data_IF_874625328034
#
_entry.id   IF_874625328034
#
_cell.length_a   1.000
_cell.length_b   1.000
_cell.length_c   1.000
_cell.angle_alpha   90.00
_cell.angle_beta   90.00
_cell.angle_gamma   90.00
#
_symmetry.space_group_name_H-M   'P 1'
#
loop_
_entity.id
_entity.type
_entity.pdbx_description
1 polymer ?
#
# COMPACT_ATOMS: atom_id res chain seq x y z
N UNK A 1 -14.94 0.04 -20.24
CA UNK A 1 -14.64 0.94 -20.89
C UNK A 1 -14.13 2.49 -20.96
N UNK A 2 -15.49 3.19 -20.81
CA UNK A 2 -15.59 4.79 -20.00
C UNK A 2 -14.94 4.47 -19.21
N UNK A 3 -14.97 4.70 -17.90
CA UNK A 3 -14.80 4.55 -16.79
C UNK A 3 -13.16 4.02 -16.36
N UNK A 4 -13.10 3.24 -17.36
CA UNK A 4 -11.43 3.14 -16.95
C UNK A 4 -10.43 3.87 -18.07
N UNK A 5 -10.93 4.80 -18.66
CA UNK A 5 -10.37 5.72 -19.96
C UNK A 5 -10.51 6.72 -18.92
N UNK A 6 -11.47 7.28 -18.38
CA UNK A 6 -11.89 8.29 -17.46
C UNK A 6 -10.68 7.97 -16.07
N UNK A 7 -10.78 6.62 -15.56
CA UNK A 7 -9.55 6.78 -14.24
C UNK A 7 -8.16 7.36 -14.75
N UNK A 8 -8.16 6.48 -16.12
CA UNK A 8 -6.18 6.66 -16.58
C UNK A 8 -6.08 8.02 -16.81
N UNK A 9 -7.10 9.03 -17.60
CA UNK A 9 -6.95 10.13 -17.93
C UNK A 9 -6.71 11.19 -16.66
N UNK A 10 -7.35 10.72 -15.66
CA UNK A 10 -7.05 11.58 -14.00
C UNK A 10 -6.32 11.21 -12.94
N UNK A 11 -5.33 9.73 -13.63
CA UNK A 11 -4.17 9.53 -13.06
C UNK A 11 -2.95 10.10 -13.88
N UNK A 12 -3.13 10.21 -14.89
CA UNK A 12 -2.17 10.99 -15.75
C UNK A 12 -1.96 12.72 -15.45
N UNK A 13 -3.51 13.27 -15.29
CA UNK A 13 -3.77 14.50 -14.69
C UNK A 13 -2.82 14.91 -13.02
N UNK A 14 -3.34 13.83 -12.45
CA UNK A 14 -2.89 14.01 -11.52
C UNK A 14 -1.37 13.94 -11.06
N UNK A 15 -0.78 13.21 -11.96
CA UNK A 15 0.47 12.86 -11.63
C UNK A 15 1.70 13.71 -12.50
N UNK A 16 0.81 14.54 -13.93
CA UNK A 16 1.28 15.64 -14.34
C UNK A 16 1.25 16.94 -13.39
N UNK A 17 -0.07 17.06 -12.83
CA UNK A 17 0.00 18.17 -11.58
C UNK A 17 0.85 18.43 -10.32
N UNK A 18 1.18 16.68 -9.69
CA UNK A 18 1.81 16.39 -8.78
C UNK A 18 3.23 16.36 -8.53
N UNK A 19 3.82 16.10 -9.95
CA UNK A 19 5.54 15.70 -10.22
C UNK A 19 5.86 16.06 -11.57
N UNK A 20 5.24 17.23 -12.16
CA UNK A 20 5.33 17.52 -13.56
C UNK A 20 5.36 16.42 -14.62
N UNK A 21 5.66 17.18 -16.35
CA UNK A 21 5.72 16.30 -16.99
C UNK A 21 7.22 15.09 -16.93
N UNK A 22 7.99 15.55 -16.78
CA UNK A 22 8.92 14.47 -16.79
C UNK A 22 9.05 13.44 -16.04
N UNK A 23 8.16 13.48 -14.89
CA UNK A 23 7.86 12.35 -13.99
C UNK A 23 6.60 11.50 -15.19
N UNK A 24 5.74 12.29 -15.85
CA UNK A 24 4.96 11.52 -16.69
C UNK A 24 6.02 10.49 -17.39
N UNK A 25 6.52 11.06 -18.80
CA UNK A 25 7.44 10.46 -19.12
C UNK A 25 8.21 9.16 -18.76
N UNK A 26 8.67 9.49 -17.39
CA UNK A 26 9.77 8.63 -16.55
C UNK A 26 8.98 7.30 -16.03
N UNK A 27 7.79 7.59 -15.34
CA UNK A 27 6.90 7.18 -14.76
C UNK A 27 5.55 6.06 -15.71
N UNK A 28 5.47 7.02 -17.15
CA UNK A 28 4.44 6.48 -17.92
C UNK A 28 5.37 5.49 -19.25
N UNK A 29 5.86 6.31 -19.58
CA UNK A 29 6.60 5.91 -20.80
C UNK A 29 7.89 4.54 -20.76
N UNK A 30 8.63 4.91 -19.37
CA UNK A 30 10.08 4.21 -19.25
C UNK A 30 9.81 3.92 -17.60
N UNK A 31 9.22 2.78 -16.96
CA UNK A 31 9.65 2.48 -15.75
C UNK A 31 10.91 1.65 -16.35
N UNK A 32 11.58 1.64 -14.82
CA UNK A 32 12.96 0.41 -14.78
C UNK A 32 12.55 0.69 -13.39
N UNK A 33 12.25 -0.34 -12.27
CA UNK A 33 11.90 -0.66 -11.09
C UNK A 33 11.76 -1.95 -10.11
N UNK A 34 12.49 -1.78 -8.94
CA UNK A 34 12.75 -3.30 -8.60
C UNK A 34 11.35 -3.43 -7.80
N UNK A 35 10.40 -4.46 -7.92
CA UNK A 35 9.29 -5.03 -7.61
C UNK A 35 9.71 -5.98 -5.89
N UNK A 36 9.41 -6.23 -5.15
CA UNK A 36 9.85 -7.07 -3.75
C UNK A 36 8.58 -7.57 -3.53
N UNK A 37 8.42 -8.77 -3.85
CA UNK A 37 7.16 -9.80 -3.66
C UNK A 37 7.34 -10.01 -1.64
N UNK A 38 6.00 -10.23 -1.41
CA UNK A 38 6.23 -10.58 -0.28
C UNK A 38 5.33 -11.38 0.20
N UNK A 39 4.89 -12.23 1.32
CA UNK A 39 3.69 -12.91 1.47
C UNK A 39 3.78 -12.38 3.34
N UNK A 40 2.41 -12.65 4.01
CA UNK A 40 2.27 -12.93 5.43
C UNK A 40 1.24 -14.05 5.48
N UNK A 41 2.02 -14.79 6.45
CA UNK A 41 0.91 -15.19 7.14
C UNK A 41 0.07 -15.12 8.27
N UNK A 42 -1.45 -15.15 7.66
CA UNK A 42 -2.78 -14.62 8.84
C UNK A 42 -2.47 -14.93 10.04
N UNK A 43 -1.98 -16.21 10.19
CA UNK A 43 -2.26 -16.85 11.67
C UNK A 43 -1.79 -16.24 12.55
N UNK A 44 -0.73 -15.05 11.76
CA UNK A 44 1.20 -14.48 13.05
C UNK A 44 0.23 -13.53 13.09
N UNK A 45 -0.53 -12.98 12.81
CA UNK A 45 -1.01 -11.63 12.95
C UNK A 45 -1.26 -11.12 14.59
N UNK A 46 -0.58 -10.53 14.94
CA UNK A 46 -1.08 -9.56 16.39
C UNK A 46 -2.20 -8.61 15.62
N UNK A 47 -2.86 -7.88 16.53
CA UNK A 47 -3.84 -6.56 16.42
C UNK A 47 -3.19 -5.73 16.55
N UNK A 48 -3.22 -4.74 15.99
CA UNK A 48 -2.51 -3.24 16.46
C UNK A 48 -3.50 -1.86 15.64
N UNK A 49 -4.73 -2.18 16.42
CA UNK A 49 -5.78 -0.94 15.57
C UNK A 49 -5.61 -0.06 16.62
N UNK A 50 -4.77 0.06 17.40
CA UNK A 50 -4.74 1.52 18.39
C UNK A 50 -4.38 2.43 18.06
N UNK A 51 -3.81 2.72 17.09
CA UNK A 51 -3.08 3.74 16.19
C UNK A 51 -4.81 4.43 15.43
N UNK A 52 -5.24 3.39 14.70
CA UNK A 52 -7.01 3.70 14.07
C UNK A 52 -7.50 4.41 15.32
N UNK A 53 -7.81 4.03 16.15
CA UNK A 53 -8.88 4.34 17.22
C UNK A 53 -8.79 5.39 17.82
N UNK A 54 -6.50 5.84 17.87
CA UNK A 54 -6.82 7.48 18.70
C UNK A 54 -6.61 8.18 17.40
N UNK A 55 -6.60 7.85 16.34
CA UNK A 55 -6.67 8.96 14.99
C UNK A 55 -8.45 9.32 15.05
N UNK A 56 -9.11 8.80 15.56
CA UNK A 56 -10.74 9.01 15.31
C UNK A 56 -10.44 8.25 13.80
N UNK A 57 -10.31 6.72 13.23
CA UNK A 57 -10.44 6.65 12.48
C UNK A 57 -10.99 4.54 12.35
N UNK A 58 -11.96 4.97 10.73
CA UNK A 58 -12.28 3.54 11.22
C UNK A 58 -12.10 2.79 9.90
N UNK A 59 -12.21 1.28 9.78
CA UNK A 59 -11.77 0.34 8.96
C UNK A 59 -13.24 -0.04 8.07
N UNK A 60 -13.84 0.77 6.77
CA UNK A 60 -15.22 0.18 6.36
C UNK A 60 -14.87 -0.60 4.96
N UNK A 61 -15.15 -2.01 5.10
CA UNK A 61 -15.10 -2.47 3.75
C UNK A 61 -15.77 -1.74 2.42
N UNK A 62 -15.47 -1.53 1.41
CA UNK A 62 -15.84 -0.87 -0.09
C UNK A 62 -16.95 -2.24 -0.64
N UNK A 63 -18.03 -1.79 -1.05
CA UNK A 63 -18.74 -2.36 -1.72
C UNK A 63 -19.56 -1.94 -2.52
N UNK A 64 -20.65 -2.11 -3.13
CA UNK A 64 -21.77 -1.00 -4.33
C UNK A 64 -22.75 -0.63 -3.28
N UNK A 65 -23.02 -1.08 -2.09
CA UNK A 65 -23.98 -0.01 -1.30
C UNK A 65 -22.77 1.02 -0.59
N UNK A 66 -21.89 0.90 -0.09
CA UNK A 66 -21.32 2.22 0.48
C UNK A 66 -21.02 2.99 -0.47
N UNK A 67 -20.45 2.61 -2.35
CA UNK A 67 -20.79 3.49 -3.01
C UNK A 67 -21.42 4.25 -3.22
N UNK A 68 -22.92 3.76 -3.40
CA UNK A 68 -23.91 4.30 -3.92
C UNK A 68 -24.79 5.12 -2.73
N UNK A 69 -24.71 4.65 -1.55
CA UNK A 69 -25.54 5.42 -0.42
C UNK A 69 -24.78 7.05 -0.47
N UNK A 70 -23.69 7.05 -1.20
CA UNK A 70 -23.53 8.90 -0.90
C UNK A 70 -23.09 9.23 0.60
N UNK A 71 -23.25 8.08 1.33
CA UNK A 71 -22.79 8.63 2.64
C UNK A 71 -21.45 9.12 2.85
N UNK A 72 -20.51 8.27 1.78
CA UNK A 72 -19.00 8.66 2.31
C UNK A 72 -18.58 9.24 0.86
N UNK A 73 -17.58 10.22 0.82
CA UNK A 73 -16.57 11.04 0.25
C UNK A 73 -15.31 10.47 0.07
N UNK A 74 -14.77 10.51 -1.26
CA UNK A 74 -13.02 10.29 -1.22
C UNK A 74 -12.29 11.59 -1.29
N UNK A 75 -11.46 11.76 -0.48
CA UNK A 75 -10.56 12.89 -0.30
C UNK A 75 -9.96 13.28 -1.78
N UNK A 76 -9.89 11.98 -2.32
CA UNK A 76 -8.86 12.01 -3.63
C UNK A 76 -10.36 11.69 -4.84
N UNK A 77 -10.58 12.20 -5.44
CA UNK A 77 -11.38 11.91 -6.77
C UNK A 77 -11.25 11.08 -7.31
N UNK A 78 -9.61 10.68 -8.02
CA UNK A 78 -9.31 9.14 -8.33
C UNK A 78 -9.84 8.17 -7.79
N UNK A 79 -9.47 8.34 -6.60
CA UNK A 79 -9.84 6.77 -5.73
C UNK A 79 -11.17 6.50 -5.58
N UNK A 80 -12.14 7.18 -5.70
CA UNK A 80 -13.61 7.18 -6.14
C UNK A 80 -13.83 6.22 -7.67
N UNK A 81 -13.24 7.10 -8.52
CA UNK A 81 -13.72 5.99 -9.73
C UNK A 81 -12.15 4.46 -10.00
N UNK A 82 -11.03 4.77 -9.10
CA UNK A 82 -10.55 3.15 -9.16
C UNK A 82 -11.83 2.50 -8.28
N UNK A 83 -12.41 2.64 -7.20
CA UNK A 83 -13.12 1.99 -6.18
C UNK A 83 -14.47 1.07 -7.57
N UNK A 84 -14.94 2.41 -8.25
CA UNK A 84 -16.19 1.54 -9.51
C UNK A 84 -15.11 0.81 -9.85
N UNK A 85 -14.21 1.07 -10.61
CA UNK A 85 -13.28 0.46 -11.74
C UNK A 85 -13.21 -1.44 -11.07
N UNK A 86 -12.60 -1.11 -9.59
CA UNK A 86 -12.19 -2.04 -8.74
C UNK A 86 -13.52 -3.36 -8.42
N UNK A 87 -14.42 -2.86 -8.18
CA UNK A 87 -15.63 -3.73 -7.57
C UNK A 87 -16.15 -3.99 -8.92
N UNK A 88 -16.43 -3.45 -9.93
CA UNK A 88 -16.48 -3.88 -11.17
C UNK A 88 -15.69 -5.09 -12.06
N UNK A 89 -14.54 -5.02 -11.43
CA UNK A 89 -13.76 -6.71 -12.18
C UNK A 89 -14.05 -7.38 -10.83
N UNK A 90 -14.90 -7.11 -10.04
CA UNK A 90 -14.88 -8.59 -9.11
C UNK A 90 -13.76 -8.32 -7.46
N UNK A 91 -13.35 -7.32 -7.67
CA UNK A 91 -11.96 -7.30 -6.73
C UNK A 91 -12.81 -6.54 -5.14
N UNK A 92 -12.42 -6.95 -3.84
CA UNK A 92 -12.81 -6.39 -2.84
C UNK A 92 -11.67 -5.24 -2.16
N UNK A 93 -12.39 -4.67 -1.00
CA UNK A 93 -11.64 -3.44 -0.99
C UNK A 93 -11.75 -3.21 0.23
N UNK A 94 -10.85 -2.17 1.26
CA UNK A 94 -11.31 -1.70 2.44
C UNK A 94 -11.10 -0.21 2.22
N UNK A 95 -11.54 0.54 2.81
CA UNK A 95 -11.54 1.97 3.05
C UNK A 95 -11.26 2.41 4.69
N UNK A 96 -10.41 3.45 4.42
CA UNK A 96 -9.90 3.78 5.88
C UNK A 96 -10.79 5.23 6.03
N UNK A 97 -11.46 5.20 6.93
CA UNK A 97 -12.61 6.38 6.96
C UNK A 97 -12.74 7.40 8.41
N UNK A 98 -12.54 8.70 8.38
CA UNK A 98 -12.73 9.87 9.19
C UNK A 98 -13.86 10.32 9.22
N UNK A 99 -15.08 10.06 10.32
CA UNK A 99 -16.23 10.49 9.80
C UNK A 99 -16.98 10.05 8.62
N UNK A 100 -17.37 10.71 7.74
CA UNK A 100 -17.85 10.52 6.24
C UNK A 100 -16.87 10.34 5.08
N UNK A 101 -15.35 11.08 5.35
CA UNK A 101 -14.68 11.08 4.52
C UNK A 101 -13.61 9.85 4.44
N UNK A 102 -13.35 8.93 3.08
CA UNK A 102 -12.49 8.23 2.95
C UNK A 102 -11.36 8.94 2.26
N UNK A 103 -10.23 8.56 3.63
CA UNK A 103 -8.85 9.21 3.70
C UNK A 103 -7.29 8.29 3.44
N UNK A 104 -8.28 6.69 3.05
CA UNK A 104 -7.16 5.93 2.66
C UNK A 104 -8.05 4.63 2.02
N UNK A 105 -7.77 3.76 1.16
CA UNK A 105 -8.10 2.74 0.88
C UNK A 105 -6.97 1.61 0.30
N UNK A 106 -7.56 0.17 0.05
CA UNK A 106 -6.23 -1.03 0.18
C UNK A 106 -7.66 -2.09 -0.39
N UNK A 107 -6.50 -2.61 -1.83
CA UNK A 107 -8.10 -3.67 -2.73
C UNK A 107 -6.91 -4.81 -2.41
N UNK A 108 -8.00 -5.81 -2.61
CA UNK A 108 -7.57 -7.14 -2.65
C UNK A 108 -8.23 -8.05 -3.82
N UNK A 109 -7.53 -8.92 -4.14
CA UNK A 109 -8.06 -10.39 -5.15
C UNK A 109 -7.69 -11.49 -4.45
N UNK A 110 -9.32 -12.13 -4.87
CA UNK A 110 -9.47 -13.45 -4.18
C UNK A 110 -10.11 -14.00 -5.44
N UNK A 111 -9.58 -15.35 -5.57
CA UNK A 111 -9.67 -16.21 -6.76
C UNK A 111 -10.36 -17.69 -6.23
N UNK A 112 -10.90 -18.54 -6.83
CA UNK A 112 -11.01 -20.06 -6.89
C UNK A 112 -9.61 -20.95 -6.79
N UNK A 113 -9.52 -21.74 -6.70
CA UNK A 113 -8.04 -22.44 -6.65
C UNK A 113 -7.89 -22.64 -7.95
N UNK A 114 -6.75 -22.43 -8.41
CA UNK A 114 -6.72 -22.67 -10.07
C UNK A 114 -5.30 -23.00 -10.22
N UNK A 115 -4.66 -23.94 -11.11
CA UNK A 115 -3.44 -23.58 -11.39
C UNK A 115 -3.79 -23.13 -12.54
N UNK A 116 -4.45 -21.97 -13.75
CA UNK A 116 -4.35 -21.67 -14.67
C UNK A 116 -4.07 -20.28 -14.07
N UNK A 117 -2.53 -20.25 -14.71
CA UNK A 117 -2.15 -18.52 -14.47
C UNK A 117 -2.88 -17.48 -15.48
N UNK A 118 -3.66 -17.71 -16.18
CA UNK A 118 -4.04 -16.54 -17.23
C UNK A 118 -5.28 -16.02 -15.81
N UNK A 119 -6.18 -16.80 -15.41
CA UNK A 119 -7.17 -16.61 -14.41
C UNK A 119 -6.87 -15.67 -13.09
N UNK A 120 -5.65 -15.42 -13.08
CA UNK A 120 -5.33 -14.94 -12.02
C UNK A 120 -4.86 -13.30 -12.17
N UNK A 121 -4.85 -12.50 -10.86
CA UNK A 121 -4.59 -11.31 -11.52
C UNK A 121 -3.27 -10.99 -12.11
N UNK A 122 -3.01 -9.87 -12.61
CA UNK A 122 -2.51 -9.71 -13.61
C UNK A 122 -0.56 -9.45 -12.99
N UNK A 123 -0.79 -9.01 -11.51
CA UNK A 123 0.90 -9.03 -11.06
C UNK A 123 0.97 -10.17 -10.70
N UNK A 124 -0.06 -11.18 -10.47
CA UNK A 124 0.17 -12.62 -9.93
C UNK A 124 0.78 -13.21 -10.52
N UNK A 125 0.20 -12.69 -12.04
CA UNK A 125 0.45 -14.06 -13.67
C UNK A 125 2.00 -13.44 -13.81
N UNK A 126 2.27 -11.88 -13.25
CA UNK A 126 3.60 -11.23 -14.28
C UNK A 126 4.86 -11.80 -12.78
N UNK A 127 4.58 -12.33 -11.65
CA UNK A 127 5.45 -12.35 -11.09
C UNK A 127 5.92 -14.02 -10.54
N UNK A 128 4.76 -14.85 -11.36
CA UNK A 128 4.78 -15.86 -12.09
C UNK A 128 4.65 -17.12 -10.63
N UNK A 129 3.61 -16.51 -9.96
CA UNK A 129 2.75 -17.02 -9.35
C UNK A 129 2.12 -18.41 -10.13
N UNK A 130 2.06 -19.80 -9.57
CA UNK A 130 1.49 -21.00 -10.08
C UNK A 130 1.06 -21.91 -8.65
N UNK A 131 -0.53 -23.09 -8.69
CA UNK A 131 -0.92 -23.09 -7.84
C UNK A 131 -1.61 -22.00 -6.51
N UNK A 132 -2.14 -21.18 -6.95
CA UNK A 132 -2.79 -20.07 -5.93
C UNK A 132 -3.97 -21.18 -5.53
N UNK A 133 -4.60 -20.98 -4.27
CA UNK A 133 -5.46 -21.61 -2.61
C UNK A 133 -6.10 -20.70 -2.89
N UNK A 134 -7.56 -20.88 -2.93
CA UNK A 134 -8.87 -20.18 -2.58
C UNK A 134 -8.60 -19.63 -0.92
N UNK A 135 -7.97 -20.59 -0.17
CA UNK A 135 -7.73 -19.70 1.28
C UNK A 135 -6.38 -17.93 0.86
N UNK A 136 -5.90 -17.84 -0.29
CA UNK A 136 -5.31 -17.20 -0.30
C UNK A 136 -5.58 -15.85 -0.83
N UNK A 137 -4.68 -14.57 -0.57
CA UNK A 137 -5.59 -13.35 -0.98
C UNK A 137 -4.14 -12.76 -1.44
N UNK A 138 -4.59 -11.84 -2.85
CA UNK A 138 -3.46 -11.01 -2.86
C UNK A 138 -3.71 -9.42 -2.44
N UNK A 139 -3.16 -8.93 -2.57
CA UNK A 139 -3.26 -7.45 -1.62
C UNK A 139 -2.24 -6.42 -2.04
N UNK A 140 -2.98 -5.02 -2.98
CA UNK A 140 -2.35 -4.36 -3.61
C UNK A 140 -3.04 -2.52 -3.40
N UNK A 141 -2.69 -1.80 -3.92
CA UNK A 141 -2.79 -0.33 -4.09
C UNK A 141 -3.32 0.01 -2.75
N UNK A 142 -2.77 0.06 -1.83
CA UNK A 142 -2.35 0.68 -0.70
C UNK A 142 -2.49 2.15 -0.89
N UNK A 143 -3.60 2.81 -0.29
CA UNK A 143 -3.02 4.76 -0.39
C UNK A 143 -3.84 4.69 1.18
N UNK A 144 -2.70 5.95 1.58
CA UNK A 144 -3.22 6.48 3.03
C UNK A 144 -2.99 8.11 2.54
N UNK A 145 -4.26 9.12 2.82
CA UNK A 145 -3.79 10.70 2.32
C UNK A 145 -2.29 11.01 3.37
N UNK A 146 -1.57 11.81 2.86
CA UNK A 146 -0.14 12.12 3.59
C UNK A 146 -1.01 12.63 4.68
N UNK A 147 -1.60 13.79 4.75
CA UNK A 147 -2.40 14.19 6.24
C UNK A 147 -2.37 13.32 7.46
N UNK A 148 -2.98 11.16 6.78
CA UNK A 148 -2.94 10.39 7.85
C UNK A 148 -2.00 9.66 8.46
N UNK A 149 -0.78 9.69 7.27
CA UNK A 149 -0.04 8.92 6.83
C UNK A 149 1.18 8.95 9.14
N UNK A 150 0.39 10.04 9.65
CA UNK A 150 1.02 9.54 11.40
C UNK A 150 0.65 8.97 12.31
N UNK A 151 1.79 8.61 13.30
CA UNK A 151 1.95 7.60 14.34
C UNK A 151 1.87 6.31 14.15
N UNK A 152 2.05 5.94 12.99
CA UNK A 152 1.64 3.93 12.71
C UNK A 152 0.26 3.86 11.41
N UNK A 153 -0.53 4.76 11.17
CA UNK A 153 -1.92 4.68 11.07
C UNK A 153 -1.83 4.22 9.63
N UNK A 154 -1.14 4.01 8.50
CA UNK A 154 -0.68 3.14 7.52
C UNK A 154 -0.29 1.98 7.65
N UNK A 155 0.25 1.30 8.64
CA UNK A 155 1.04 0.14 9.21
C UNK A 155 -0.54 -0.47 10.22
N UNK A 156 -1.24 0.43 10.93
CA UNK A 156 -2.20 -0.23 11.68
C UNK A 156 -3.71 -0.44 10.93
N UNK A 157 -3.79 0.50 9.19
CA UNK A 157 -4.95 0.29 8.81
C UNK A 157 -4.59 -1.11 7.70
N UNK A 158 -3.16 -1.47 7.23
CA UNK A 158 -2.79 -2.83 6.26
C UNK A 158 -2.82 -4.29 7.79
N UNK A 159 -3.05 -3.79 8.48
CA UNK A 159 -2.97 -4.74 9.64
C UNK A 159 -4.55 -4.71 9.60
N UNK A 160 -5.30 -4.20 10.05
CA UNK A 160 -6.74 -4.25 10.47
C UNK A 160 -7.17 -4.56 9.12
N UNK A 161 -6.91 -4.62 7.92
CA UNK A 161 -7.45 -5.03 6.31
C UNK A 161 -6.87 -6.77 6.79
N UNK A 162 -5.89 -7.25 7.19
CA UNK A 162 -5.71 -8.43 7.47
C UNK A 162 -6.13 -9.14 8.41
N UNK A 163 -6.25 -8.94 9.05
CA UNK A 163 -7.41 -9.71 10.31
C UNK A 163 -8.72 -9.37 9.92
N UNK A 164 -9.46 -8.99 8.92
CA UNK A 164 -10.49 -8.81 8.59
C UNK A 164 -10.60 -10.11 7.79
N UNK A 165 -9.69 -10.10 7.07
CA UNK A 165 -9.17 -11.39 5.95
C UNK A 165 -9.01 -12.43 6.40
N UNK A 166 -8.72 -12.60 7.58
CA UNK A 166 -8.48 -13.12 8.23
C UNK A 166 -9.57 -13.86 8.76
N UNK A 167 -10.70 -13.30 9.43
CA UNK A 167 -11.69 -13.48 10.07
C UNK A 167 -13.08 -14.23 9.10
N UNK A 168 -12.34 -14.04 8.10
CA UNK A 168 -12.91 -14.43 6.34
C UNK A 168 -13.11 -15.31 6.01
N UNK A 169 -11.60 -16.52 7.10
CA UNK A 169 -11.20 -17.53 6.56
C UNK A 169 -10.02 -17.95 5.81
N UNK A 170 -9.22 -16.61 5.02
CA UNK A 170 -8.22 -16.27 4.41
C UNK A 170 -6.86 -16.66 5.27
N UNK A 171 -5.88 -17.35 4.95
CA UNK A 171 -4.67 -18.03 5.65
C UNK A 171 -3.94 -17.30 5.52
N UNK A 172 -3.13 -16.83 3.94
CA UNK A 172 -2.34 -16.41 3.68
C UNK A 172 -2.23 -15.05 2.41
N UNK A 173 -1.75 -13.84 2.62
CA UNK A 173 -1.70 -12.88 2.35
C UNK A 173 -0.44 -12.66 0.93
N UNK A 174 -0.63 -12.36 0.16
CA UNK A 174 0.58 -11.57 -0.86
C UNK A 174 0.51 -10.07 -1.36
N UNK A 175 1.34 -9.88 -1.65
CA UNK A 175 2.02 -8.40 -1.99
C UNK A 175 2.93 -8.21 -2.74
N UNK A 176 2.81 -6.44 -2.84
CA UNK A 176 4.45 -6.34 -3.44
C UNK A 176 4.77 -5.16 -3.24
N UNK A 177 5.95 -4.49 -3.17
CA UNK A 177 6.29 -3.24 -3.06
C UNK A 177 7.22 -3.00 -4.04
N UNK A 178 7.40 -1.19 -3.98
CA UNK A 178 8.58 -0.99 -5.28
C UNK A 178 9.99 -0.49 -4.20
N UNK A 179 11.14 -0.94 -4.39
CA UNK A 179 11.99 -1.23 -3.65
C UNK A 179 12.34 0.20 -3.12
N UNK A 180 12.56 1.14 -4.25
CA UNK A 180 12.68 2.53 -3.94
C UNK A 180 11.57 3.17 -2.95
N UNK A 181 10.14 2.43 -2.39
CA UNK A 181 9.26 3.22 -1.76
C UNK A 181 9.32 2.74 -0.41
N UNK A 182 10.51 4.16 0.19
CA UNK A 182 10.86 3.45 1.86
C UNK A 182 9.70 3.49 2.60
N UNK A 183 8.92 4.29 2.78
CA UNK A 183 7.62 3.98 3.55
C UNK A 183 6.55 2.63 3.69
N UNK A 184 6.89 2.42 1.98
CA UNK A 184 5.96 0.88 1.96
C UNK A 184 6.84 -0.09 2.22
N UNK A 185 8.03 -0.02 2.15
CA UNK A 185 8.99 -0.95 3.20
C UNK A 185 8.80 -1.12 4.30
N UNK A 186 8.87 0.03 5.06
CA UNK A 186 8.88 0.41 6.42
C UNK A 186 7.78 -0.33 7.24
N UNK A 187 6.27 0.35 6.46
CA UNK A 187 5.10 -0.69 6.75
C UNK A 187 5.12 -1.70 6.67
N UNK A 188 5.41 -2.56 5.73
CA UNK A 188 5.47 -4.14 5.04
C UNK A 188 6.13 -4.40 5.83
N UNK A 189 7.82 -4.70 5.78
CA UNK A 189 8.70 -5.21 6.45
C UNK A 189 8.69 -5.47 8.29
N UNK A 190 8.66 -3.97 7.96
CA UNK A 190 9.42 -3.74 9.55
C UNK A 190 8.33 -3.99 10.17
N UNK A 191 7.43 -3.13 10.09
CA UNK A 191 6.47 -2.96 10.66
C UNK A 191 5.21 -3.62 11.20
N UNK A 192 4.80 -4.30 10.18
CA UNK A 192 4.31 -5.72 9.48
C UNK A 192 4.47 -7.12 9.26
N UNK A 193 5.94 -7.03 9.15
CA UNK A 193 6.92 -8.24 9.57
C UNK A 193 6.38 -9.17 8.14
N UNK A 194 6.01 -8.48 7.30
CA UNK A 194 6.09 -9.31 5.86
C UNK A 194 6.80 -10.23 5.25
N UNK A 195 7.22 -11.18 5.45
CA UNK A 195 8.77 -11.75 4.61
C UNK A 195 8.49 -11.98 3.17
N UNK A 196 9.86 -11.19 2.51
CA UNK A 196 10.16 -11.25 1.40
C UNK A 196 10.16 -12.50 0.78
N UNK A 197 9.82 -12.44 -0.34
CA UNK A 197 9.67 -14.37 -0.94
C UNK A 197 10.66 -13.78 -2.77
N UNK A 198 10.85 -12.97 -3.27
CA UNK A 198 11.06 -12.58 -4.50
C UNK A 198 11.44 -11.37 -4.66
N UNK A 199 12.39 -10.98 -5.47
CA UNK A 199 12.43 -9.65 -6.22
C UNK A 199 12.70 -9.62 -7.39
N UNK A 200 12.20 -8.56 -8.77
CA UNK A 200 11.58 -8.70 -9.71
C UNK A 200 12.53 -7.23 -10.49
N UNK A 201 12.67 -6.82 -11.68
CA UNK A 201 13.41 -6.28 -11.90
C UNK A 201 12.19 -5.99 -13.15
N UNK A 202 11.11 -4.88 -12.91
CA UNK A 202 10.27 -4.83 -13.58
C UNK A 202 10.45 -3.61 -14.67
N UNK A 203 10.61 -3.84 -15.87
CA UNK A 203 10.31 -2.67 -16.77
C UNK A 203 9.45 -2.54 -17.45
N UNK A 204 8.95 -1.23 -17.87
CA UNK A 204 7.94 -0.65 -18.80
C UNK A 204 8.12 0.18 -19.88
N UNK A 205 7.35 -0.11 -20.96
CA UNK A 205 7.66 0.41 -22.23
C UNK A 205 6.24 0.95 -22.70
N UNK A 206 5.65 2.03 -22.34
CA UNK A 206 4.50 2.18 -22.99
C UNK A 206 3.22 1.12 -22.20
N UNK A 207 2.87 -0.24 -23.15
CA UNK A 207 1.94 -0.61 -22.62
C UNK A 207 2.44 -2.21 -22.18
N UNK A 208 3.55 -2.06 -23.21
CA UNK A 208 4.57 -3.53 -22.57
C UNK A 208 5.34 -3.44 -21.12
N UNK A 209 4.93 -4.21 -20.11
CA UNK A 209 5.42 -4.43 -18.94
C UNK A 209 6.18 -6.08 -19.06
N UNK A 210 7.51 -6.25 -18.40
CA UNK A 210 8.51 -7.36 -18.06
C UNK A 210 8.42 -7.28 -17.14
N UNK A 211 8.59 -8.45 -16.32
CA UNK A 211 9.15 -8.90 -14.76
C UNK A 211 9.88 -9.83 -15.18
N UNK A 212 11.46 -9.40 -14.36
CA UNK A 212 12.48 -10.49 -14.62
C UNK A 212 13.03 -10.66 -13.17
N UNK A 213 12.98 -11.90 -12.76
CA UNK A 213 13.65 -12.69 -11.59
C UNK A 213 14.51 -11.80 -11.38
N UNK A 214 14.96 -11.28 -10.31
CA UNK A 214 16.36 -10.87 -9.70
C UNK A 214 17.08 -11.95 -9.18
N UNK A 215 18.40 -12.53 -9.39
CA UNK A 215 18.75 -13.25 -8.43
C UNK A 215 19.13 -13.17 -7.00
N UNK A 216 19.68 -13.96 -5.69
CA UNK A 216 19.40 -13.72 -4.82
C UNK A 216 21.03 -12.86 -4.11
N UNK A 217 21.97 -12.98 -5.22
CA UNK A 217 23.11 -12.15 -5.13
C UNK A 217 22.58 -10.55 -5.62
N UNK A 218 21.95 -10.69 -6.49
CA UNK A 218 21.78 -9.37 -6.92
C UNK A 218 20.88 -8.25 -5.92
N UNK A 219 19.98 -9.07 -5.79
CA UNK A 219 18.61 -8.26 -4.30
C UNK A 219 19.57 -8.03 -3.08
N UNK A 220 20.75 -8.90 -3.07
CA UNK A 220 21.46 -8.38 -1.83
C UNK A 220 21.98 -7.31 -2.09
N UNK A 221 22.87 -7.17 -2.80
CA UNK A 221 23.70 -5.49 -3.49
C UNK A 221 22.90 -4.37 -3.71
N UNK A 222 21.54 -4.35 -4.12
CA UNK A 222 20.81 -3.22 -3.78
C UNK A 222 19.94 -3.27 -2.15
N UNK A 223 20.04 -4.02 -1.25
CA UNK A 223 19.39 -4.09 0.02
C UNK A 223 20.59 -3.70 1.24
N UNK A 224 21.95 -2.68 0.77
CA UNK A 224 22.15 -2.20 1.68
C UNK A 224 21.39 -1.10 2.10
N UNK A 225 21.20 -1.17 3.19
CA UNK A 225 20.20 -0.62 4.59
C UNK A 225 20.90 1.00 3.95
N UNK A 226 20.57 2.28 3.40
CA UNK A 226 20.75 3.71 3.84
C UNK A 226 20.09 3.76 5.51
N UNK A 227 19.27 3.17 5.49
CA UNK A 227 19.19 3.04 7.39
C UNK A 227 19.30 2.14 8.49
N UNK A 228 20.94 1.36 8.25
CA UNK A 228 21.57 0.84 9.02
C UNK A 228 22.04 2.01 9.68
N UNK A 229 23.58 3.10 8.32
CA UNK A 229 23.67 4.11 8.95
C UNK A 229 22.68 5.04 9.88
N UNK A 230 21.78 5.03 9.47
CA UNK A 230 20.91 6.22 10.23
C UNK A 230 20.40 5.35 11.38
N UNK A 231 20.02 4.07 11.71
CA UNK A 231 19.82 3.51 13.31
C UNK A 231 21.13 3.91 13.62
N UNK A 232 22.29 3.66 13.77
CA UNK A 232 23.11 3.91 13.55
C UNK A 232 23.57 5.33 14.82
N UNK A 233 22.90 6.50 14.04
CA UNK A 233 22.63 7.43 14.04
C UNK A 233 21.46 8.31 14.96
N UNK A 234 20.51 7.47 15.32
CA UNK A 234 19.59 7.64 16.23
C UNK A 234 19.44 7.65 17.42
N UNK A 235 20.34 6.63 17.55
CA UNK A 235 20.64 5.78 19.31
C UNK A 235 21.31 7.22 20.26
N UNK A 236 22.25 8.04 19.47
CA UNK A 236 22.54 9.13 19.66
C UNK A 236 21.64 10.84 19.88
N UNK A 237 20.63 10.79 19.72
CA UNK A 237 19.83 11.83 20.17
C UNK A 237 19.26 11.24 20.76
N UNK A 238 18.85 12.09 22.08
CA UNK A 238 17.88 12.05 23.15
C UNK A 238 17.36 13.65 22.68
N UNK A 239 16.06 13.30 22.30
CA UNK A 239 15.28 14.67 22.26
C UNK A 239 15.01 15.21 23.50
N UNK A 240 15.55 16.23 23.94
CA UNK A 240 15.95 16.98 24.82
C UNK A 240 14.58 18.38 24.78
N UNK A 241 13.76 17.64 25.26
CA UNK A 241 12.30 18.85 25.34
C UNK A 241 13.30 19.76 26.08
N UNK A 242 13.89 20.98 25.98
CA UNK A 242 14.17 22.09 26.82
C UNK A 242 12.78 22.82 27.39
N UNK A 243 12.14 22.43 27.96
CA UNK A 243 11.41 23.47 29.39
C UNK A 243 12.10 24.90 29.29
N UNK A 244 11.38 26.01 28.72
CA UNK A 244 12.17 27.20 28.80
C UNK A 244 11.09 27.98 29.64
N UNK A 245 10.62 27.69 30.72
CA UNK A 245 9.74 28.59 31.58
C UNK A 245 10.91 29.98 31.93
N UNK A 246 10.11 30.72 30.96
CA UNK A 246 10.32 32.26 31.35
C UNK A 246 9.81 32.89 32.75
N UNK A 247 10.77 32.94 33.42
CA UNK A 247 10.14 34.04 35.24
C UNK A 247 10.36 35.52 34.78
N UNK A 248 9.03 35.61 34.43
CA UNK A 248 9.18 37.95 34.25
C UNK A 248 8.98 37.99 35.65
N UNK A 249 10.48 38.50 36.20
CA UNK A 249 10.81 39.37 37.48
C UNK A 249 9.64 40.42 37.03
N UNK A 250 8.70 40.75 37.47
CA UNK A 250 8.18 42.12 37.89
C UNK A 250 9.13 42.90 39.44
N UNK A 251 9.60 44.18 38.86
CA UNK A 251 10.50 44.94 39.93
C UNK A 251 9.95 46.22 39.82
N UNK A 252 8.91 46.50 40.96
CA UNK A 252 9.23 48.17 41.58
C UNK A 252 8.07 48.85 40.30
#
# INVERSE_FOLDING_TARGET
>A
MLNDVRMRIAQVVELVRSNGWSSFFKEVLFLKRTAVVVEKDLSELTERSKPLASAGLKLVEIDKDMLSSGAYRFSVGNRYLKALTYLKHGLGGYALVRGNLVVGDTWHYVSEATDDPRVLHEDLQRFGFTGWKKSEVYTFDIFVAATERKGGVSAAFQNSAMLDLRSKGYTKAYGFYWADNLQAQWCTRVTNRWKEVRAFSVSRFLIYKRAVPLRKDQAAHKKEPFWQENIAMGEGREFNHGRTVGESKSGV
#
